data_IF_740851505245
#
_entry.id   IF_740851505245
#
_cell.length_a   1.000
_cell.length_b   1.000
_cell.length_c   1.000
_cell.angle_alpha   90.00
_cell.angle_beta   90.00
_cell.angle_gamma   90.00
#
_symmetry.space_group_name_H-M   'P 1'
#
loop_
_entity.id
_entity.type
_entity.pdbx_description
1 polymer ?
#
# COMPACT_ATOMS: atom_id res chain seq x y z
N UNK A 1 46.39 18.20 -39.03
CA UNK A 1 45.60 18.61 -38.97
C UNK A 1 44.73 16.63 -38.87
N UNK A 2 44.74 16.41 -38.06
CA UNK A 2 44.13 15.05 -37.05
C UNK A 2 44.18 14.97 -35.52
N UNK A 3 43.52 15.99 -34.92
CA UNK A 3 43.49 15.94 -33.49
C UNK A 3 42.39 16.53 -32.84
N UNK A 4 41.01 15.98 -33.44
CA UNK A 4 39.82 16.74 -33.09
C UNK A 4 38.71 15.87 -32.92
N UNK A 5 38.53 14.76 -32.79
CA UNK A 5 37.71 13.98 -33.20
C UNK A 5 37.32 12.76 -32.05
N UNK A 6 37.98 13.01 -30.69
CA UNK A 6 38.24 12.36 -29.27
C UNK A 6 37.42 12.73 -28.10
N UNK A 7 37.19 13.99 -28.38
CA UNK A 7 36.31 14.70 -27.17
C UNK A 7 34.41 14.92 -27.28
N UNK A 8 34.06 14.20 -28.15
CA UNK A 8 32.68 13.75 -28.31
C UNK A 8 32.07 13.13 -27.26
N UNK A 9 32.87 11.82 -27.17
CA UNK A 9 32.74 10.62 -26.51
C UNK A 9 32.55 10.71 -24.94
N UNK A 10 33.62 11.26 -24.69
CA UNK A 10 33.53 10.92 -23.30
C UNK A 10 32.82 12.09 -22.56
N UNK A 11 31.80 12.62 -22.82
CA UNK A 11 30.65 14.10 -22.55
C UNK A 11 29.23 12.94 -22.55
N UNK A 12 29.18 12.17 -23.19
CA UNK A 12 27.99 11.32 -23.49
C UNK A 12 27.64 10.46 -22.74
N UNK A 13 28.90 10.12 -21.57
CA UNK A 13 28.74 8.99 -20.71
C UNK A 13 28.07 9.37 -19.74
N UNK A 14 28.45 11.26 -19.19
CA UNK A 14 28.06 11.28 -17.25
C UNK A 14 26.63 11.85 -17.55
N UNK A 15 25.82 12.37 -18.84
CA UNK A 15 24.75 12.57 -19.15
C UNK A 15 23.20 11.70 -18.74
N UNK A 16 23.93 10.66 -18.83
CA UNK A 16 22.92 9.32 -18.74
C UNK A 16 21.57 8.87 -17.07
N UNK A 17 22.85 9.20 -16.51
CA UNK A 17 21.57 9.12 -15.32
C UNK A 17 21.01 10.42 -14.97
N UNK A 18 20.81 11.19 -15.89
CA UNK A 18 20.20 12.56 -15.22
C UNK A 18 19.05 12.91 -16.11
N UNK A 19 18.71 11.94 -17.26
CA UNK A 19 17.43 11.88 -18.04
C UNK A 19 16.38 11.97 -17.40
N UNK A 20 15.22 12.40 -17.49
CA UNK A 20 14.01 12.43 -16.82
C UNK A 20 13.35 10.93 -17.03
N UNK A 21 13.75 10.44 -18.42
CA UNK A 21 13.24 9.00 -18.88
C UNK A 21 14.28 8.15 -17.83
N UNK A 22 15.28 8.47 -17.89
CA UNK A 22 16.01 7.16 -16.59
C UNK A 22 15.40 7.09 -15.65
N UNK A 23 15.11 8.57 -14.83
CA UNK A 23 14.71 7.85 -13.21
C UNK A 23 13.53 7.73 -13.37
N UNK A 24 12.63 7.64 -14.54
CA UNK A 24 11.53 6.80 -14.19
C UNK A 24 11.78 5.21 -14.11
N UNK A 25 12.42 5.04 -15.03
CA UNK A 25 12.85 3.34 -15.51
C UNK A 25 14.00 2.65 -14.41
N UNK A 26 14.62 3.91 -13.71
CA UNK A 26 15.14 3.35 -12.15
C UNK A 26 14.35 3.23 -11.05
N UNK A 27 13.49 4.16 -10.54
CA UNK A 27 12.03 3.81 -9.73
C UNK A 27 11.56 2.74 -9.96
N UNK A 28 10.79 2.03 -11.47
CA UNK A 28 10.20 1.46 -12.33
C UNK A 28 11.44 -0.04 -11.56
N UNK A 29 12.34 -0.35 -11.94
CA UNK A 29 13.05 -1.17 -11.22
C UNK A 29 13.54 -1.42 -9.92
N UNK A 30 13.27 -0.47 -9.03
CA UNK A 30 13.73 -0.49 -7.72
C UNK A 30 12.31 -1.32 -7.18
N UNK A 31 11.32 -0.84 -7.63
CA UNK A 31 9.53 -1.65 -7.25
C UNK A 31 9.55 -2.45 -7.66
N UNK A 32 10.01 -2.91 -8.99
CA UNK A 32 9.97 -4.30 -9.32
C UNK A 32 10.81 -5.36 -8.77
N UNK A 33 11.66 -5.18 -8.02
CA UNK A 33 13.03 -6.15 -7.42
C UNK A 33 12.16 -6.04 -6.22
N UNK A 34 11.56 -5.12 -5.46
CA UNK A 34 11.18 -5.56 -3.88
C UNK A 34 10.03 -6.02 -4.06
N UNK A 35 9.93 -6.80 -3.37
CA UNK A 35 8.44 -7.30 -2.83
C UNK A 35 7.65 -6.77 -1.31
N UNK A 36 6.31 -7.02 -1.38
CA UNK A 36 5.39 -6.57 0.26
C UNK A 36 6.38 -7.63 1.12
N UNK A 37 6.74 -8.39 0.82
CA UNK A 37 7.57 -9.28 2.21
C UNK A 37 8.35 -8.55 2.76
N UNK A 38 9.28 -7.48 2.16
CA UNK A 38 10.51 -6.94 2.12
C UNK A 38 10.03 -6.10 3.42
N UNK A 39 8.85 -5.23 3.24
CA UNK A 39 8.50 -4.18 3.85
C UNK A 39 7.36 -4.81 5.25
N UNK A 40 6.65 -5.78 5.06
CA UNK A 40 5.98 -6.38 5.47
C UNK A 40 6.23 -6.41 6.77
N UNK A 41 5.41 -6.23 8.41
CA UNK A 41 5.53 -6.55 9.61
C UNK A 41 5.06 -7.50 10.50
N UNK A 42 5.48 -8.53 10.52
CA UNK A 42 4.82 -9.52 11.18
C UNK A 42 3.85 -9.36 12.14
N UNK A 43 4.28 -8.16 13.10
CA UNK A 43 3.98 -7.84 14.45
C UNK A 43 3.22 -6.73 14.60
N UNK A 44 2.89 -6.28 13.77
CA UNK A 44 1.74 -5.17 13.36
C UNK A 44 0.56 -5.73 13.59
N UNK A 45 -0.21 -4.90 14.78
CA UNK A 45 -1.64 -5.46 15.26
C UNK A 45 -2.33 -4.73 14.07
N UNK A 46 -3.64 -5.97 13.09
CA UNK A 46 -4.15 -5.16 12.50
C UNK A 46 -6.12 -5.05 13.50
N UNK A 47 -6.64 -3.59 13.40
CA UNK A 47 -7.74 -4.21 14.08
C UNK A 47 -8.95 -4.80 12.63
N UNK A 48 -9.39 -5.42 12.70
CA UNK A 48 -10.22 -5.81 11.46
C UNK A 48 -11.53 -5.88 11.84
N UNK A 49 -13.38 -5.78 11.63
CA UNK A 49 -14.30 -5.93 11.90
C UNK A 49 -15.11 -7.27 11.47
N UNK A 50 -15.20 -8.21 12.50
CA UNK A 50 -16.22 -9.18 11.38
C UNK A 50 -17.80 -8.03 11.06
N UNK A 51 -17.87 -9.65 9.74
CA UNK A 51 -18.93 -8.32 8.82
C UNK A 51 -20.04 -8.60 9.36
N UNK A 52 -20.19 -9.95 10.29
CA UNK A 52 -21.68 -9.73 11.10
C UNK A 52 -21.82 -9.10 12.11
N UNK A 53 -20.77 -7.92 12.54
CA UNK A 53 -20.76 -6.62 13.54
C UNK A 53 -22.45 -5.97 13.19
N UNK A 54 -22.96 -5.61 14.04
CA UNK A 54 -23.86 -4.36 13.76
C UNK A 54 -23.82 -3.01 13.55
N UNK A 55 -24.27 -2.79 13.48
CA UNK A 55 -23.96 -0.86 13.40
C UNK A 55 -24.16 -0.24 14.28
N UNK A 56 -24.94 -0.59 15.29
CA UNK A 56 -25.09 -0.02 16.61
C UNK A 56 -23.25 -0.62 17.35
N UNK A 57 -23.10 -1.74 17.19
CA UNK A 57 -21.80 -2.13 18.20
C UNK A 57 -20.87 -1.49 16.85
N UNK A 58 -20.67 -1.19 16.23
CA UNK A 58 -19.55 -0.79 15.20
C UNK A 58 -19.86 0.77 15.82
N UNK A 59 -20.68 1.74 15.86
CA UNK A 59 -20.80 3.20 16.53
C UNK A 59 -19.97 3.36 17.80
N UNK A 60 -20.50 2.01 18.71
CA UNK A 60 -19.51 2.02 20.07
C UNK A 60 -17.93 2.39 19.63
N UNK A 61 -17.92 1.35 18.57
CA UNK A 61 -16.18 1.00 18.91
C UNK A 61 -15.53 2.01 18.31
N UNK A 62 -16.14 2.42 17.10
CA UNK A 62 -15.56 4.02 16.75
C UNK A 62 -15.14 4.94 17.54
N UNK A 63 -16.03 4.99 19.04
CA UNK A 63 -15.97 6.37 19.60
C UNK A 63 -14.73 6.06 20.53
N UNK A 64 -14.03 5.04 20.68
CA UNK A 64 -13.04 4.21 21.31
C UNK A 64 -11.52 4.15 20.46
N UNK A 65 -11.62 3.94 19.41
CA UNK A 65 -10.44 3.84 18.52
C UNK A 65 -10.07 5.03 17.48
N UNK A 66 -8.96 5.70 17.71
CA UNK A 66 -8.57 6.81 16.66
C UNK A 66 -8.07 6.38 15.35
N UNK A 67 -8.90 5.05 14.76
CA UNK A 67 -8.41 4.56 13.21
C UNK A 67 -9.40 4.70 12.89
N UNK A 68 -9.35 4.49 11.11
CA UNK A 68 -10.35 5.18 10.29
C UNK A 68 -10.69 4.51 8.95
N UNK A 69 -9.79 3.04 9.13
CA UNK A 69 -9.76 2.23 7.93
C UNK A 69 -9.74 0.86 8.76
N UNK A 70 -11.06 -0.04 8.35
CA UNK A 70 -10.66 -1.30 8.92
C UNK A 70 -10.96 -2.19 7.73
N UNK A 71 -10.35 -3.44 7.61
CA UNK A 71 -10.57 -4.67 6.72
C UNK A 71 -11.98 -5.39 7.29
N UNK A 72 -12.63 -5.32 6.82
CA UNK A 72 -13.94 -6.37 7.00
C UNK A 72 -13.65 -7.75 6.30
N UNK A 73 -13.79 -8.87 7.65
CA UNK A 73 -13.40 -10.35 7.77
C UNK A 73 -15.07 -11.38 8.08
N UNK A 74 -14.72 -12.27 6.92
CA UNK A 74 -15.75 -13.19 7.74
C UNK A 74 -15.11 -14.28 9.39
N UNK A 75 -15.89 -14.94 9.12
CA UNK A 75 -15.45 -16.15 10.34
C UNK A 75 -14.37 -16.54 10.43
N UNK A 76 -13.70 -16.77 9.06
CA UNK A 76 -12.31 -17.48 8.84
C UNK A 76 -11.41 -16.78 8.70
N UNK A 77 -11.76 -15.31 8.81
CA UNK A 77 -10.76 -14.30 8.88
C UNK A 77 -10.16 -14.15 7.34
N UNK A 78 -11.08 -14.25 6.30
CA UNK A 78 -10.90 -14.02 5.10
C UNK A 78 -11.37 -12.57 4.68
N UNK A 79 -10.81 -12.04 4.20
CA UNK A 79 -10.99 -10.52 3.94
C UNK A 79 -12.31 -10.47 2.96
N UNK A 80 -13.45 -9.79 3.41
CA UNK A 80 -15.08 -9.42 2.98
C UNK A 80 -14.80 -7.96 2.16
N UNK A 81 -13.84 -6.87 2.85
CA UNK A 81 -14.29 -5.53 2.08
C UNK A 81 -13.32 -4.67 3.57
N UNK A 82 -13.75 -3.61 2.77
CA UNK A 82 -13.18 -2.40 3.74
C UNK A 82 -14.25 -1.77 3.90
N UNK A 83 -13.88 -1.01 5.22
CA UNK A 83 -15.13 0.10 6.11
C UNK A 83 -13.88 1.27 6.47
N UNK A 84 -14.09 2.51 5.50
CA UNK A 84 -13.81 3.59 6.13
C UNK A 84 -14.53 4.58 6.68
N UNK A 85 -13.88 5.49 7.51
CA UNK A 85 -14.70 6.41 8.43
C UNK A 85 -15.17 7.50 7.28
N UNK A 86 -14.47 8.10 6.00
CA UNK A 86 -15.08 8.95 4.90
C UNK A 86 -16.59 8.45 4.69
N UNK A 87 -16.29 6.92 4.40
CA UNK A 87 -17.41 6.40 3.87
C UNK A 87 -18.91 6.45 4.25
N UNK A 88 -19.02 6.56 5.99
CA UNK A 88 -19.65 6.58 6.80
C UNK A 88 -20.30 7.31 7.62
N UNK A 89 -19.83 8.44 6.67
CA UNK A 89 -20.26 9.88 6.84
C UNK A 89 -21.48 9.75 7.27
N UNK A 90 -22.43 9.78 5.72
CA UNK A 90 -24.01 9.62 5.59
C UNK A 90 -24.80 9.12 6.46
N UNK A 91 -24.53 7.87 7.07
CA UNK A 91 -25.15 6.99 7.96
C UNK A 91 -25.02 6.88 9.23
N UNK A 92 -24.36 6.94 9.78
CA UNK A 92 -23.60 7.40 11.04
C UNK A 92 -24.25 8.47 12.35
N UNK A 93 -25.41 9.20 11.84
CA UNK A 93 -26.16 9.66 12.11
C UNK A 93 -27.75 9.21 11.97
N UNK A 94 -28.03 8.48 11.61
CA UNK A 94 -29.52 7.96 11.31
C UNK A 94 -29.54 6.87 12.39
N UNK A 95 -30.00 7.16 13.12
CA UNK A 95 -30.60 6.31 14.42
C UNK A 95 -31.01 5.00 14.11
N UNK A 96 -32.46 5.29 13.18
CA UNK A 96 -32.76 4.04 12.55
C UNK A 96 -32.52 3.23 11.96
N UNK A 97 -31.25 3.26 11.35
CA UNK A 97 -30.52 2.05 10.57
C UNK A 97 -29.65 0.90 11.49
N UNK A 98 -29.71 1.60 13.25
CA UNK A 98 -28.34 0.72 14.07
C UNK A 98 -28.87 -0.47 14.18
N UNK A 99 -30.13 -0.60 13.89
CA UNK A 99 -30.33 -2.45 14.34
C UNK A 99 -30.67 -3.05 12.92
N UNK A 100 -30.92 -2.37 11.98
CA UNK A 100 -31.11 -2.99 10.96
C UNK A 100 -30.13 -3.40 9.90
N UNK A 101 -28.09 -2.81 10.14
CA UNK A 101 -27.13 -3.02 9.00
C UNK A 101 -26.44 -3.33 10.10
N UNK A 102 -25.71 -4.16 9.17
CA UNK A 102 -24.42 -5.19 9.52
C UNK A 102 -23.36 -4.45 8.79
N UNK A 103 -21.71 -4.20 9.37
CA UNK A 103 -20.76 -4.08 9.06
C UNK A 103 -20.48 -4.51 7.36
N UNK A 104 -21.04 -5.63 7.00
CA UNK A 104 -20.53 -6.78 5.74
C UNK A 104 -21.17 -5.56 4.79
N UNK A 105 -22.60 -5.06 5.17
CA UNK A 105 -23.47 -4.59 4.35
C UNK A 105 -22.75 -2.92 3.98
N UNK A 106 -21.96 -2.57 4.63
CA UNK A 106 -21.22 -1.20 4.62
C UNK A 106 -19.99 -1.36 3.82
N UNK A 107 -19.34 -2.47 4.03
CA UNK A 107 -17.96 -2.36 3.41
C UNK A 107 -18.01 -2.02 1.72
N UNK A 108 -16.91 -1.74 2.04
CA UNK A 108 -16.36 -1.17 0.04
C UNK A 108 -15.75 -2.44 -0.42
N UNK A 109 -15.97 -2.90 -1.02
CA UNK A 109 -14.70 -3.74 -2.01
C UNK A 109 -13.46 -3.54 -1.93
N UNK A 110 -12.47 -4.39 -1.56
CA UNK A 110 -11.22 -4.73 -0.65
C UNK A 110 -10.13 -4.76 -2.30
N UNK A 111 -9.22 -3.47 -2.71
CA UNK A 111 -8.40 -4.04 -3.33
C UNK A 111 -7.21 -4.36 -1.97
N UNK A 112 -6.51 -5.46 -2.55
CA UNK A 112 -5.27 -6.16 -1.50
C UNK A 112 -4.30 -7.02 -2.55
N UNK A 113 -3.25 -6.68 -1.62
CA UNK A 113 -1.88 -7.52 -2.05
C UNK A 113 -1.41 -8.55 -1.03
N UNK A 114 -0.61 -9.20 -1.83
CA UNK A 114 -0.11 -10.85 -1.42
C UNK A 114 1.74 -10.17 -0.86
N UNK A 115 1.85 -11.05 -0.08
CA UNK A 115 3.32 -11.27 0.01
C UNK A 115 4.16 -11.21 -0.80
N UNK A 116 4.35 -11.93 -1.99
CA UNK A 116 5.13 -12.07 -3.42
C UNK A 116 4.96 -11.53 -4.30
N UNK A 117 3.68 -10.22 -4.20
CA UNK A 117 3.67 -9.32 -5.23
C UNK A 117 4.58 -8.09 -5.04
N UNK A 118 5.57 -7.87 -5.92
CA UNK A 118 6.39 -6.66 -6.09
C UNK A 118 5.78 -5.30 -5.74
N UNK A 119 6.72 -4.05 -5.18
CA UNK A 119 5.99 -3.02 -4.52
C UNK A 119 5.45 -2.33 -5.52
N UNK A 120 5.67 -2.28 -7.17
CA UNK A 120 5.41 -1.74 -8.41
C UNK A 120 4.00 -2.25 -8.00
N UNK A 121 3.75 -3.61 -8.37
CA UNK A 121 2.40 -3.77 -8.13
C UNK A 121 1.58 -3.25 -7.23
N UNK A 122 1.63 -3.35 -6.20
CA UNK A 122 1.13 -2.97 -4.89
C UNK A 122 0.83 -1.71 -5.01
N UNK A 123 2.35 -0.32 -4.83
CA UNK A 123 1.45 1.27 -5.26
C UNK A 123 0.83 1.17 -6.67
N UNK A 124 0.59 0.35 -7.99
CA UNK A 124 -0.46 0.62 -8.62
C UNK A 124 -2.35 0.49 -8.01
N UNK A 125 -1.73 -0.65 -7.14
CA UNK A 125 -3.15 -1.05 -6.23
C UNK A 125 -3.66 -0.10 -4.87
N UNK A 126 -2.44 0.55 -4.47
CA UNK A 126 -2.50 2.39 -3.70
C UNK A 126 -3.37 3.01 -4.52
N UNK A 127 -3.23 3.36 -5.77
CA UNK A 127 -3.30 4.69 -6.56
C UNK A 127 -4.86 4.27 -7.14
N UNK A 128 -5.40 2.65 -7.44
CA UNK A 128 -6.74 2.30 -7.45
C UNK A 128 -7.69 2.31 -6.44
N UNK A 129 -7.26 1.91 -5.22
CA UNK A 129 -7.98 1.68 -4.01
C UNK A 129 -8.48 3.30 -3.25
N UNK A 130 -7.49 4.03 -3.77
CA UNK A 130 -7.38 5.65 -3.42
C UNK A 130 -7.25 5.69 -1.63
N UNK A 131 -7.06 4.77 -1.19
CA UNK A 131 -6.62 4.90 0.51
C UNK A 131 -5.11 4.75 0.26
N UNK A 132 -4.30 5.10 1.70
CA UNK A 132 -2.79 4.65 2.00
C UNK A 132 -2.73 4.00 2.53
N UNK A 133 -3.72 2.57 2.71
CA UNK A 133 -3.21 1.60 3.18
C UNK A 133 -4.26 0.67 2.36
N UNK A 134 -3.77 -0.72 2.22
CA UNK A 134 -3.95 -1.75 1.43
C UNK A 134 -3.85 -3.54 2.51
N UNK A 135 -5.08 -4.22 2.55
CA UNK A 135 -4.63 -5.09 3.05
C UNK A 135 -3.92 -6.05 2.40
N UNK A 136 -3.20 -6.92 3.48
CA UNK A 136 -2.34 -8.13 2.82
C UNK A 136 -2.96 -9.13 3.06
N UNK A 137 -3.12 -10.31 1.98
CA UNK A 137 -3.40 -11.68 2.14
C UNK A 137 -3.35 -13.24 1.71
N UNK A 138 -3.19 -13.98 2.01
CA UNK A 138 -2.59 -15.13 1.43
C UNK A 138 -3.40 -15.50 0.47
N UNK A 139 -3.21 -16.78 0.06
CA UNK A 139 -3.94 -17.54 -1.05
C UNK A 139 -5.07 -18.05 -1.14
N UNK A 140 -5.95 -18.08 0.26
CA UNK A 140 -6.95 -18.70 0.40
C UNK A 140 -7.71 -16.63 0.85
N UNK A 141 -7.15 -15.92 0.74
CA UNK A 141 -8.12 -14.61 1.36
C UNK A 141 -7.75 -14.09 2.60
N UNK A 142 -6.88 -14.79 3.85
CA UNK A 142 -6.87 -15.12 4.91
C UNK A 142 -6.19 -13.45 4.92
N UNK A 143 -6.80 -12.59 5.68
CA UNK A 143 -5.85 -11.28 5.70
C UNK A 143 -4.81 -11.55 7.22
N UNK A 144 -3.55 -11.05 6.43
CA UNK A 144 -2.20 -11.29 7.33
C UNK A 144 -1.85 -9.76 7.87
N UNK A 145 -2.50 -8.79 7.33
CA UNK A 145 -2.00 -7.38 7.66
C UNK A 145 -2.17 -6.49 6.64
N UNK A 146 -1.68 -5.10 6.94
CA UNK A 146 -2.10 -3.57 5.97
C UNK A 146 -0.46 -3.54 5.64
N UNK A 147 -0.80 -2.60 4.43
CA UNK A 147 0.50 -2.80 3.73
C UNK A 147 0.14 -1.17 4.11
N UNK A 148 0.87 -0.15 4.41
CA UNK A 148 1.25 1.22 4.29
C UNK A 148 1.80 1.73 3.13
N UNK A 149 1.42 2.83 2.41
CA UNK A 149 2.03 3.71 1.41
C UNK A 149 3.16 4.14 1.94
N UNK A 150 3.28 4.47 3.40
CA UNK A 150 4.38 5.18 3.95
C UNK A 150 5.62 3.96 4.22
N UNK A 151 5.33 2.66 4.40
CA UNK A 151 6.19 1.59 4.52
C UNK A 151 6.79 1.22 3.42
N UNK A 152 6.17 1.49 2.16
CA UNK A 152 6.72 1.43 0.38
C UNK A 152 7.52 2.36 0.38
N UNK A 153 7.20 3.39 0.37
CA UNK A 153 8.03 4.58 0.17
C UNK A 153 9.24 4.89 1.33
N UNK A 154 9.23 4.35 2.40
CA UNK A 154 10.62 3.91 3.33
C UNK A 154 11.18 2.71 2.25
N UNK A 155 10.50 1.92 2.47
CA UNK A 155 11.95 0.76 1.52
C UNK A 155 12.59 1.31 0.27
N UNK A 156 11.31 2.08 -0.53
CA UNK A 156 12.07 2.54 -1.65
C UNK A 156 13.21 3.47 -1.26
N UNK A 157 13.07 4.22 -0.61
CA UNK A 157 13.90 5.91 -0.41
C UNK A 157 15.48 5.26 0.19
N UNK A 158 14.78 3.77 1.41
CA UNK A 158 16.61 2.95 1.66
C UNK A 158 16.97 2.83 0.65
N UNK A 159 16.18 1.86 -0.66
CA UNK A 159 17.21 1.40 -1.53
C UNK A 159 18.04 2.57 -2.56
N UNK A 160 17.45 3.33 -2.86
CA UNK A 160 17.98 4.36 -3.53
C UNK A 160 19.06 5.26 -2.68
N UNK A 161 19.08 5.29 -1.81
CA UNK A 161 20.10 5.61 -0.79
C UNK A 161 21.27 4.53 -0.65
N UNK A 162 21.03 3.39 -0.89
CA UNK A 162 21.93 2.32 -0.97
C UNK A 162 22.84 2.25 -2.47
N UNK A 163 22.23 1.94 -3.30
CA UNK A 163 22.23 1.73 -4.62
C UNK A 163 23.36 3.34 -4.75
N UNK A 164 22.99 4.27 -4.15
CA UNK A 164 24.34 5.39 -4.16
C UNK A 164 25.61 5.39 -3.82
N UNK A 165 25.31 4.82 -2.42
CA UNK A 165 26.64 4.36 -1.35
C UNK A 165 27.53 3.83 -2.73
N UNK A 166 26.49 2.28 -2.82
CA UNK A 166 27.78 1.47 -3.68
C UNK A 166 27.96 2.08 -4.99
N UNK A 167 27.70 2.89 -5.66
CA UNK A 167 28.23 3.94 -6.73
C UNK A 167 29.34 4.78 -6.32
N UNK A 168 29.38 5.16 -5.50
CA UNK A 168 30.39 5.87 -4.59
C UNK A 168 31.70 5.48 -4.15
N UNK A 169 31.88 4.47 -3.67
CA UNK A 169 32.49 3.89 -3.51
C UNK A 169 33.83 2.49 -4.65
N UNK A 170 32.83 2.83 -5.64
CA UNK A 170 33.58 2.53 -7.35
C UNK A 170 34.55 3.26 -7.53
#
# INVERSE_FOLDING_TARGET
>A
LLSQRWSLYEKQVHNKFHSPAHRNDAVINILQTLTVRDVYRVDAPVTSLPEDMTFATLKRFLTRTGESFFPVVDDHFRLRGILSLPNLHAILFEDHLSDLLVVGELASPAVSVRLDESLYDALVKFLQSGYGRVPIVDDQGGLKGLLRLSELMAAYHREIVRSKLELNNL
#
